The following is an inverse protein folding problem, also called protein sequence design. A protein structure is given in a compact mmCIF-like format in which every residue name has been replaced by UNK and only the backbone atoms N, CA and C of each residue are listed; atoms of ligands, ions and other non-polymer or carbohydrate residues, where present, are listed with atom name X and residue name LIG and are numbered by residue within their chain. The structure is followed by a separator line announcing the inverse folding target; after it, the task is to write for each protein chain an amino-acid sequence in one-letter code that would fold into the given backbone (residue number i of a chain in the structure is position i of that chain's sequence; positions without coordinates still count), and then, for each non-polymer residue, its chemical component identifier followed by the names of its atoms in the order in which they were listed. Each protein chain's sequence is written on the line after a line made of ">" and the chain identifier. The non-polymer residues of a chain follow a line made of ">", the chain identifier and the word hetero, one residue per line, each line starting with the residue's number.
data_IF_189019389594
#
_entry.id   IF_189019389594
#
_cell.length_a   1.000
_cell.length_b   1.000
_cell.length_c   1.000
_cell.angle_alpha   90.00
_cell.angle_beta   90.00
_cell.angle_gamma   90.00
#
_symmetry.space_group_name_H-M   'P 1'
#
loop_
_entity.id
_entity.type
_entity.pdbx_description
1 polymer ?
#
# COMPACT_ATOMS: atom_id res chain seq x y z
N UNK A 1 18.01 0.36 29.62
CA UNK A 1 16.09 0.49 29.41
C UNK A 1 15.41 -0.09 29.64
N UNK A 2 14.02 0.20 30.20
CA UNK A 2 13.09 -0.51 30.65
C UNK A 2 11.41 -0.34 30.09
N UNK A 3 10.75 -1.18 29.54
CA UNK A 3 9.70 -0.87 29.44
C UNK A 3 8.43 -1.02 30.48
N UNK A 4 8.15 0.34 31.04
CA UNK A 4 7.23 0.71 31.62
C UNK A 4 5.96 1.01 30.90
N UNK A 5 5.04 0.31 31.82
CA UNK A 5 3.66 1.09 31.39
C UNK A 5 2.81 0.52 29.81
N UNK A 6 3.91 -0.21 29.09
CA UNK A 6 3.52 -1.54 27.72
C UNK A 6 2.23 -2.30 27.95
N UNK A 7 1.44 -1.83 26.70
CA UNK A 7 -0.29 -2.39 26.82
C UNK A 7 0.50 -4.03 27.09
N UNK A 8 -0.55 -4.65 27.91
CA UNK A 8 -0.76 -6.32 27.67
C UNK A 8 -1.25 -7.26 26.84
N UNK A 9 -1.75 -6.33 26.03
CA UNK A 9 -1.95 -6.86 24.26
C UNK A 9 -0.98 -7.06 23.36
N UNK A 10 0.11 -6.42 23.60
CA UNK A 10 1.59 -6.82 22.74
C UNK A 10 2.29 -7.92 23.10
N UNK A 11 2.86 -8.68 21.67
CA UNK A 11 3.77 -9.35 22.15
C UNK A 11 4.78 -9.67 22.90
N UNK A 12 4.78 -11.51 23.69
CA UNK A 12 5.70 -11.76 24.68
C UNK A 12 7.49 -10.87 24.15
N UNK A 13 7.30 -10.97 22.92
CA UNK A 13 8.72 -10.71 22.56
C UNK A 13 8.87 -9.52 21.51
N UNK A 14 9.55 -8.02 22.26
CA UNK A 14 9.52 -7.35 21.42
C UNK A 14 11.09 -7.00 20.78
N UNK A 15 11.11 -6.04 19.63
CA UNK A 15 12.10 -5.84 19.17
C UNK A 15 13.00 -4.75 18.98
N UNK A 16 13.64 -4.37 20.21
CA UNK A 16 14.23 -2.68 20.08
C UNK A 16 15.33 -2.38 19.00
N UNK A 17 15.16 -0.87 18.35
CA UNK A 17 15.83 -0.79 17.07
C UNK A 17 16.60 0.84 17.70
N UNK A 18 18.05 0.83 18.18
CA UNK A 18 18.43 2.27 18.37
C UNK A 18 19.22 2.48 17.18
N UNK A 19 19.35 3.95 16.82
CA UNK A 19 19.98 4.32 15.73
C UNK A 19 20.42 5.76 16.53
N UNK A 20 21.98 6.01 16.30
CA UNK A 20 22.74 6.96 17.22
C UNK A 20 24.58 7.16 16.37
N UNK A 21 24.58 8.60 16.79
CA UNK A 21 25.74 8.83 16.18
C UNK A 21 26.86 7.72 17.27
N UNK A 22 26.30 8.04 18.49
CA UNK A 22 26.79 7.74 19.90
C UNK A 22 27.11 5.87 19.95
N UNK A 23 26.26 5.25 18.97
CA UNK A 23 26.46 4.10 18.64
C UNK A 23 27.46 3.68 18.03
N UNK A 24 28.21 2.49 18.60
CA UNK A 24 29.27 2.14 17.21
C UNK A 24 28.70 1.02 16.49
N UNK A 25 29.20 1.60 15.08
CA UNK A 25 28.43 1.40 13.68
C UNK A 25 26.75 2.44 13.97
N UNK A 26 26.25 3.35 14.28
CA UNK A 26 25.47 3.43 14.30
C UNK A 26 23.97 3.15 14.15
N UNK A 27 23.84 2.06 14.93
CA UNK A 27 22.74 1.05 15.02
C UNK A 27 23.18 -0.27 15.66
N UNK A 28 22.03 -0.28 16.68
CA UNK A 28 22.02 -1.37 17.08
C UNK A 28 20.60 -2.05 17.40
N UNK A 29 20.49 -3.62 17.58
CA UNK A 29 19.33 -4.37 17.61
C UNK A 29 19.26 -5.36 19.00
N UNK A 30 18.28 -5.02 19.79
CA UNK A 30 18.30 -6.09 21.15
C UNK A 30 16.58 -6.67 20.66
N UNK A 31 16.30 -8.05 21.90
CA UNK A 31 14.95 -7.97 22.16
C UNK A 31 14.73 -8.02 23.85
N UNK A 32 13.45 -7.52 23.79
CA UNK A 32 12.76 -7.31 24.98
C UNK A 32 11.86 -8.83 25.46
N UNK A 33 12.26 -9.45 26.24
CA UNK A 33 11.78 -10.31 26.22
C UNK A 33 10.42 -10.41 27.88
N UNK A 34 9.28 -10.52 27.10
CA UNK A 34 8.46 -10.79 29.10
C UNK A 34 8.71 -11.65 29.42
N UNK A 35 8.50 -11.82 31.19
CA UNK A 35 9.01 -12.46 32.03
C UNK A 35 7.72 -13.12 32.37
N UNK A 36 7.32 -14.74 32.81
CA UNK A 36 6.42 -15.35 33.21
C UNK A 36 5.46 -14.34 33.76
N UNK A 37 5.88 -13.57 34.49
CA UNK A 37 5.30 -12.69 35.91
C UNK A 37 4.54 -11.15 35.26
N UNK A 38 4.87 -11.53 33.75
CA UNK A 38 4.52 -9.73 33.23
C UNK A 38 5.32 -9.18 32.86
N UNK A 39 6.53 -9.20 33.64
CA UNK A 39 7.62 -7.84 33.82
C UNK A 39 8.40 -7.96 32.45
N UNK A 40 8.87 -6.64 32.04
CA UNK A 40 9.33 -6.63 30.99
C UNK A 40 11.16 -6.67 32.03
N UNK A 41 11.87 -7.65 31.06
CA UNK A 41 13.74 -7.99 31.13
C UNK A 41 14.43 -6.58 30.61
N UNK A 42 15.15 -5.78 32.19
CA UNK A 42 15.70 -5.11 30.80
C UNK A 42 16.85 -5.23 30.01
N UNK A 43 16.78 -3.89 29.04
CA UNK A 43 18.27 -4.13 27.84
C UNK A 43 19.06 -3.09 28.55
N UNK A 44 20.23 -3.54 28.03
CA UNK A 44 21.58 -2.53 28.22
C UNK A 44 22.36 -2.29 27.17
N UNK A 45 22.15 -0.55 27.17
CA UNK A 45 22.65 -0.81 25.30
C UNK A 45 23.87 0.49 26.18
N UNK A 46 25.17 0.18 25.40
CA UNK A 46 26.14 0.50 25.56
C UNK A 46 26.58 1.87 24.12
N UNK A 47 26.47 3.26 24.77
CA UNK A 47 27.30 4.10 23.70
C UNK A 47 28.60 4.50 23.95
N UNK A 48 28.99 5.66 23.17
CA UNK A 48 30.77 5.74 23.15
C UNK A 48 30.91 7.63 22.87
N UNK A 49 30.93 7.98 23.29
CA UNK A 49 31.50 9.94 23.64
C UNK A 49 32.61 9.76 22.66
N UNK A 50 33.48 8.39 22.67
CA UNK A 50 34.90 8.90 21.93
C UNK A 50 35.19 9.22 20.86
N UNK A 51 35.93 10.25 20.73
CA UNK A 51 36.19 11.03 19.10
C UNK A 51 35.09 11.63 19.21
N UNK A 52 33.88 12.17 19.91
CA UNK A 52 33.37 13.04 20.18
C UNK A 52 33.16 14.52 20.46
N UNK A 53 32.47 15.41 19.77
CA UNK A 53 32.17 16.64 20.14
C UNK A 53 31.42 16.71 21.37
N UNK A 54 31.74 17.60 22.32
CA UNK A 54 30.57 18.12 23.38
C UNK A 54 29.07 18.80 22.21
N UNK A 55 28.03 18.69 22.90
CA UNK A 55 26.83 18.49 22.56
C UNK A 55 25.75 17.41 22.71
N UNK A 56 24.55 18.07 22.02
CA UNK A 56 23.01 16.94 22.40
C UNK A 56 23.31 16.24 21.23
N UNK A 57 23.37 14.72 21.63
CA UNK A 57 23.41 13.66 20.31
C UNK A 57 21.69 13.17 20.58
N UNK A 58 21.07 12.97 19.52
CA UNK A 58 19.74 12.00 19.22
C UNK A 58 20.35 10.24 19.24
N UNK A 59 19.17 9.68 19.89
CA UNK A 59 19.03 8.69 19.94
C UNK A 59 17.24 8.53 19.28
N UNK A 60 17.31 7.93 18.11
CA UNK A 60 16.54 7.01 17.88
C UNK A 60 15.71 5.95 17.89
N UNK A 61 14.53 5.47 18.40
CA UNK A 61 14.14 4.45 19.24
C UNK A 61 13.46 3.93 18.66
N UNK A 62 13.21 2.47 18.30
CA UNK A 62 12.11 2.14 17.69
C UNK A 62 11.57 0.77 18.27
N UNK A 63 10.57 0.73 18.29
CA UNK A 63 10.16 -0.91 19.19
C UNK A 63 8.86 -1.36 18.42
N UNK A 64 9.53 -2.82 17.65
CA UNK A 64 8.60 -3.12 17.31
C UNK A 64 7.95 -5.03 17.99
N UNK A 65 6.46 -5.03 17.99
CA UNK A 65 5.55 -6.30 18.52
C UNK A 65 5.40 -6.88 17.44
N UNK A 66 6.06 -8.46 17.65
CA UNK A 66 5.79 -8.87 16.23
C UNK A 66 4.65 -10.41 16.75
N UNK A 67 3.69 -10.13 15.61
CA UNK A 67 2.61 -11.47 15.42
C UNK A 67 2.62 -12.14 14.57
N UNK A 68 2.77 -13.36 14.87
CA UNK A 68 2.58 -14.12 13.31
C UNK A 68 3.92 -13.77 12.22
N UNK A 69 5.11 -13.53 12.94
CA UNK A 69 5.71 -12.85 11.56
C UNK A 69 6.14 -11.89 11.50
N UNK A 70 5.02 -10.99 11.68
CA UNK A 70 4.81 -9.40 10.78
C UNK A 70 5.23 -8.53 12.11
N UNK A 71 5.16 -7.30 11.97
CA UNK A 71 5.00 -6.13 12.74
C UNK A 71 3.66 -6.19 12.61
N UNK A 72 3.02 -6.30 14.50
CA UNK A 72 2.03 -5.73 14.29
C UNK A 72 1.37 -4.50 15.07
N UNK A 73 2.37 -3.99 15.68
CA UNK A 73 2.13 -2.68 16.65
C UNK A 73 3.86 -2.16 16.75
N UNK A 74 4.30 -1.07 15.95
CA UNK A 74 5.44 0.27 16.31
C UNK A 74 4.99 0.80 17.08
N UNK A 75 6.21 0.95 17.90
CA UNK A 75 6.91 2.70 18.83
C UNK A 75 7.32 3.43 18.75
N UNK A 76 7.62 4.57 18.62
CA UNK A 76 9.03 5.17 18.47
C UNK A 76 9.26 6.33 19.48
N UNK A 77 9.86 7.17 19.86
CA UNK A 77 10.29 7.79 20.81
C UNK A 77 12.23 8.48 20.05
N UNK A 78 12.45 9.76 20.59
CA UNK A 78 13.85 9.77 20.43
C UNK A 78 14.59 10.78 21.68
N UNK A 79 15.68 9.88 22.76
CA UNK A 79 16.23 10.06 23.37
C UNK A 79 17.31 11.38 23.08
N UNK A 80 17.69 12.01 23.95
CA UNK A 80 19.14 12.91 23.84
C UNK A 80 19.86 12.56 24.82
N UNK A 81 20.97 12.67 24.77
CA UNK A 81 22.48 12.17 25.62
C UNK A 81 22.67 14.01 25.27
N UNK A 82 23.02 14.46 26.62
CA UNK A 82 23.99 15.85 25.98
C UNK A 82 25.79 14.97 27.16
N UNK A 83 26.41 15.45 25.93
CA UNK A 83 27.76 14.41 25.75
C UNK A 83 28.87 15.93 26.04
N UNK A 84 28.97 16.02 27.75
CA UNK A 84 29.86 17.29 28.38
C UNK A 84 30.98 17.15 27.68
N UNK A 85 32.11 18.58 27.85
CA UNK A 85 32.77 18.89 27.29
C UNK A 85 34.05 17.75 27.67
N UNK A 86 35.19 17.92 26.98
CA UNK A 86 36.33 17.00 27.60
C UNK A 86 36.96 17.30 29.06
N UNK A 87 37.02 19.10 29.01
CA UNK A 87 37.54 19.20 30.76
C UNK A 87 36.25 19.84 31.46
N UNK A 88 35.24 19.40 31.49
CA UNK A 88 33.93 19.51 32.33
C UNK A 88 34.22 18.70 33.78
N UNK A 89 34.15 19.63 34.52
CA UNK A 89 34.34 18.77 36.09
C UNK A 89 33.23 17.63 36.40
N UNK A 90 33.31 16.75 37.48
CA UNK A 90 31.96 16.39 37.49
C UNK A 90 31.10 17.27 38.40
N UNK A 91 31.51 17.94 39.21
CA UNK A 91 30.48 19.15 39.81
C UNK A 91 29.70 20.09 38.46
N UNK A 92 30.42 20.46 37.63
CA UNK A 92 29.73 20.83 36.14
C UNK A 92 28.85 20.38 35.18
N UNK A 93 29.20 18.85 35.12
CA UNK A 93 28.03 17.88 34.95
C UNK A 93 27.16 17.86 35.71
N UNK A 94 27.29 17.73 36.94
CA UNK A 94 26.77 17.62 37.80
C UNK A 94 25.60 18.78 37.90
N UNK A 95 25.75 20.07 38.32
CA UNK A 95 25.14 21.27 37.83
C UNK A 95 24.29 21.35 36.62
N UNK A 96 24.83 20.82 35.44
CA UNK A 96 24.51 21.18 34.26
C UNK A 96 22.81 20.15 34.02
N UNK A 97 23.16 19.07 34.30
CA UNK A 97 22.14 17.89 35.01
C UNK A 97 21.01 18.28 35.74
N UNK A 98 21.60 18.42 36.65
CA UNK A 98 20.85 18.82 38.13
C UNK A 98 19.98 20.37 37.34
N UNK A 99 20.79 21.09 37.01
CA UNK A 99 19.75 22.04 36.26
C UNK A 99 18.50 21.95 34.89
N UNK A 100 18.67 20.81 34.56
CA UNK A 100 17.86 20.26 33.24
C UNK A 100 17.13 19.14 34.28
N UNK A 101 17.08 18.60 34.92
CA UNK A 101 16.74 17.72 36.02
C UNK A 101 15.89 18.19 37.46
N UNK A 102 15.73 19.49 37.45
CA UNK A 102 15.49 20.21 38.89
C UNK A 102 14.43 20.85 38.30
N UNK A 103 12.98 20.52 38.53
CA UNK A 103 12.61 20.88 39.48
C UNK A 103 12.93 21.97 40.16
N UNK A 104 13.47 22.08 41.42
CA UNK A 104 13.50 22.70 42.67
C UNK A 104 14.79 23.32 42.30
N UNK A 105 15.00 24.48 42.76
CA UNK A 105 17.03 25.18 43.09
C UNK A 105 16.47 26.04 44.62
N UNK A 106 17.32 26.59 45.14
CA UNK A 106 17.36 27.07 46.44
C UNK A 106 18.89 27.96 46.54
N UNK A 107 18.89 29.65 46.80
CA UNK A 107 20.02 30.04 46.88
C UNK A 107 19.93 30.90 48.17
N UNK A 108 20.39 31.51 48.85
CA UNK A 108 20.61 32.67 49.89
C UNK A 108 22.35 32.90 50.01
N UNK A 109 22.56 34.39 49.61
CA UNK A 109 23.52 35.32 49.69
C UNK A 109 23.33 36.56 50.75
N UNK A 110 24.66 37.01 51.41
CA UNK A 110 24.73 38.11 52.35
C UNK A 110 23.67 37.69 53.42
N UNK A 111 23.79 37.39 54.75
CA UNK A 111 23.15 36.99 55.38
C UNK A 111 21.84 36.42 55.54
N UNK A 112 21.21 36.45 54.66
CA UNK A 112 20.16 36.07 54.48
C UNK A 112 19.85 34.30 54.62
N UNK A 113 18.72 33.67 54.60
CA UNK A 113 17.90 32.60 54.92
C UNK A 113 16.49 32.24 54.02
N UNK A 114 17.29 31.18 53.37
CA UNK A 114 16.44 30.12 52.61
C UNK A 114 15.57 28.84 53.03
N UNK A 115 14.64 28.41 53.33
CA UNK A 115 14.24 27.30 53.75
C UNK A 115 13.27 26.85 52.96
N UNK A 116 13.06 25.15 52.92
CA UNK A 116 11.65 24.43 52.27
C UNK A 116 11.44 23.31 52.90
N UNK A 117 10.19 22.87 52.72
CA UNK A 117 9.52 21.75 53.61
C UNK A 117 9.09 21.59 52.65
N UNK A 118 8.77 19.84 52.34
CA UNK A 118 8.28 19.07 51.96
C UNK A 118 8.06 18.64 50.34
N UNK A 119 6.90 18.11 49.93
CA UNK A 119 6.73 17.91 48.33
C UNK A 119 7.51 16.94 47.98
N UNK A 120 6.43 15.88 47.18
CA UNK A 120 6.76 14.75 45.90
C UNK A 120 6.05 15.31 44.93
N UNK A 121 7.30 15.81 44.02
CA UNK A 121 6.24 15.56 42.45
C UNK A 121 6.79 17.08 42.03
N UNK A 122 7.58 17.57 42.66
CA UNK A 122 7.09 19.26 42.21
C UNK A 122 8.47 20.22 41.94
N UNK A 123 8.52 20.76 41.19
CA UNK A 123 9.64 21.98 40.60
C UNK A 123 10.05 23.19 41.20
N UNK A 124 10.57 23.79 41.99
CA UNK A 124 10.97 25.30 42.84
C UNK A 124 12.03 25.50 42.79
N UNK A 125 12.71 26.59 42.20
CA UNK A 125 13.92 27.30 42.74
C UNK A 125 13.50 28.65 43.60
N UNK A 126 14.05 28.97 45.23
CA UNK A 126 13.90 29.26 46.37
C UNK A 126 15.30 30.49 46.73
N UNK A 127 15.00 31.76 46.11
CA UNK A 127 16.50 32.17 46.04
C UNK A 127 16.40 33.55 47.14
N UNK A 128 17.13 33.40 48.54
CA UNK A 128 17.48 35.09 49.55
C UNK A 128 18.65 35.67 49.00
N UNK A 129 18.66 37.11 49.17
CA UNK A 129 19.88 37.92 48.44
C UNK A 129 19.36 39.20 50.13
N UNK A 130 20.45 39.93 50.03
CA UNK A 130 20.33 40.85 50.83
C UNK A 130 19.68 40.82 52.46
N UNK A 131 20.28 40.03 53.22
CA UNK A 131 19.71 39.59 54.81
C UNK A 131 18.41 38.97 54.43
N UNK A 132 17.33 38.76 53.66
CA UNK A 132 16.07 38.48 53.45
C UNK A 132 16.31 37.08 53.86
N UNK A 133 14.73 36.67 54.22
CA UNK A 133 14.31 35.15 54.28
C UNK A 133 13.09 34.89 53.43
N UNK A 134 13.07 33.61 53.05
CA UNK A 134 12.15 32.69 52.11
C UNK A 134 12.14 31.56 52.80
N UNK A 135 10.87 31.17 53.04
CA UNK A 135 10.42 29.56 53.19
C UNK A 135 9.05 28.99 52.49
N UNK A 136 9.45 27.94 52.53
CA UNK A 136 8.36 26.88 51.92
C UNK A 136 8.45 25.48 52.67
N UNK A 137 6.93 25.20 52.69
CA UNK A 137 6.42 24.17 53.51
C UNK A 137 5.25 22.79 52.95
N UNK A 138 5.81 21.56 52.69
CA UNK A 138 5.16 20.59 52.29
C UNK A 138 4.89 19.76 52.66
N UNK A 139 4.86 19.40 54.36
CA UNK A 139 4.89 18.42 55.03
C UNK A 139 4.19 17.53 55.56
N UNK A 140 2.84 17.42 54.85
CA UNK A 140 1.83 16.75 55.48
C UNK A 140 1.47 15.54 54.57
N UNK A 141 1.74 14.38 54.98
CA UNK A 141 2.35 13.26 54.92
C UNK A 141 1.51 12.13 53.72
N UNK A 142 1.88 10.95 53.05
CA UNK A 142 3.02 10.45 53.44
C UNK A 142 3.35 9.31 52.38
N UNK A 143 4.27 9.61 51.81
CA UNK A 143 5.34 8.67 50.62
C UNK A 143 6.57 9.25 50.31
N UNK A 144 7.24 7.72 50.02
CA UNK A 144 8.48 7.79 50.15
C UNK A 144 9.37 8.41 49.00
N UNK A 145 9.85 9.47 48.48
CA UNK A 145 9.92 9.64 47.33
C UNK A 145 11.04 9.45 46.83
N UNK A 146 11.31 8.23 45.63
CA UNK A 146 11.99 7.71 45.33
C UNK A 146 12.97 8.30 44.26
N UNK A 147 13.61 8.58 44.58
CA UNK A 147 14.91 8.95 43.52
C UNK A 147 15.26 8.52 42.98
N UNK A 148 14.46 7.49 41.64
CA UNK A 148 15.30 6.63 40.85
C UNK A 148 16.50 6.76 39.90
N UNK A 149 17.31 5.98 39.64
CA UNK A 149 18.73 6.66 39.28
C UNK A 149 18.50 7.43 38.39
N UNK A 150 18.28 8.79 37.93
CA UNK A 150 18.67 9.87 36.60
C UNK A 150 19.26 9.92 35.94
N UNK A 151 18.98 9.01 34.70
CA UNK A 151 19.92 9.09 34.03
C UNK A 151 19.85 10.30 32.84
N UNK A 152 21.28 10.16 32.43
CA UNK A 152 21.75 11.59 31.56
C UNK A 152 20.86 12.02 29.92
N UNK A 153 19.87 11.29 30.11
CA UNK A 153 19.17 10.67 28.74
C UNK A 153 17.77 11.61 29.04
N UNK A 154 17.40 12.24 27.92
CA UNK A 154 15.70 13.24 28.37
C UNK A 154 14.61 11.71 27.61
N UNK A 155 14.15 11.31 28.67
CA UNK A 155 13.01 10.35 28.81
C UNK A 155 12.01 10.69 27.56
N UNK A 156 11.53 10.66 26.41
CA UNK A 156 10.56 11.24 25.94
C UNK A 156 9.57 9.69 25.92
N UNK A 157 8.35 10.05 25.90
CA UNK A 157 7.59 8.90 26.02
C UNK A 157 7.31 8.10 24.68
N UNK A 158 7.06 7.14 24.71
CA UNK A 158 7.26 6.27 23.25
C UNK A 158 5.82 6.11 22.56
N UNK A 159 5.49 6.97 21.56
CA UNK A 159 4.36 7.32 20.50
C UNK A 159 3.86 6.32 19.75
N UNK A 160 2.84 5.32 20.05
CA UNK A 160 2.36 4.49 19.13
C UNK A 160 1.87 4.76 17.94
N UNK A 161 2.78 4.36 16.88
CA UNK A 161 2.79 4.83 15.56
C UNK A 161 1.94 3.67 14.85
N UNK A 162 0.37 3.97 13.93
CA UNK A 162 -0.24 3.40 13.37
C UNK A 162 1.10 2.40 12.19
N UNK A 163 1.13 1.10 11.85
CA UNK A 163 1.45 0.77 11.12
C UNK A 163 0.82 1.15 10.10
N UNK A 164 0.89 1.24 8.39
CA UNK A 164 -0.18 1.05 7.27
C UNK A 164 -0.25 -0.38 7.49
N UNK A 165 -1.81 -0.59 7.70
CA UNK A 165 -2.77 -1.81 7.66
C UNK A 165 -1.79 -2.41 7.10
N UNK A 166 -1.60 -3.93 7.11
CA UNK A 166 -0.34 -4.87 6.41
C UNK A 166 -2.14 -5.15 5.03
N UNK A 167 -1.49 -4.67 4.22
CA UNK A 167 -2.67 -4.59 3.02
C UNK A 167 -2.63 -6.15 2.80
N UNK A 168 -3.97 -6.98 2.64
CA UNK A 168 -4.47 -8.26 3.08
C UNK A 168 -3.86 -8.49 1.36
N UNK A 169 -3.03 -8.85 1.27
CA UNK A 169 -2.47 -9.60 -0.15
C UNK A 169 -3.35 -10.20 -0.72
N UNK A 170 -4.25 -10.42 -1.61
CA UNK A 170 -4.93 -10.99 -2.54
C UNK A 170 -4.68 -12.28 -2.26
N UNK A 171 -5.48 -13.34 -1.94
CA UNK A 171 -5.04 -14.61 -1.88
C UNK A 171 -4.52 -15.10 -3.18
N UNK A 172 -4.89 -14.47 -4.25
CA UNK A 172 -4.25 -14.98 -5.54
C UNK A 172 -3.86 -13.96 -6.43
N UNK A 173 -2.72 -13.53 -6.22
CA UNK A 173 -2.20 -12.34 -7.18
C UNK A 173 -2.43 -12.66 -8.88
N UNK A 174 -3.03 -11.52 -9.55
CA UNK A 174 -3.26 -11.92 -11.15
C UNK A 174 -3.26 -10.13 -11.34
N UNK A 175 -2.64 -9.80 -12.22
CA UNK A 175 -2.94 -8.74 -13.11
C UNK A 175 -3.84 -8.80 -14.08
N UNK A 176 -3.97 -10.00 -14.80
CA UNK A 176 -5.15 -10.87 -16.13
C UNK A 176 -5.51 -12.59 -15.23
N UNK A 177 -6.85 -12.62 -15.60
CA UNK A 177 -7.40 -13.49 -15.46
C UNK A 177 -8.52 -13.92 -16.78
N UNK A 178 -9.29 -14.92 -16.22
CA UNK A 178 -10.81 -15.05 -17.18
C UNK A 178 -11.73 -15.75 -16.53
N UNK A 179 -12.82 -15.21 -16.57
CA UNK A 179 -13.98 -16.22 -16.38
C UNK A 179 -14.50 -17.21 -17.36
N UNK A 180 -14.56 -18.33 -17.05
CA UNK A 180 -14.84 -19.36 -18.20
C UNK A 180 -16.35 -19.59 -17.98
N UNK A 181 -16.96 -19.26 -19.02
CA UNK A 181 -18.11 -19.92 -18.92
C UNK A 181 -18.52 -21.36 -19.79
N UNK A 182 -18.49 -22.42 -19.15
CA UNK A 182 -18.34 -23.89 -19.60
C UNK A 182 -19.59 -24.03 -20.59
N UNK A 183 -20.87 -23.75 -20.27
CA UNK A 183 -21.79 -23.77 -21.09
C UNK A 183 -22.76 -22.43 -21.01
N UNK A 184 -22.46 -21.42 -22.19
CA UNK A 184 -22.84 -19.98 -21.98
C UNK A 184 -24.25 -20.56 -22.82
N UNK A 185 -25.36 -19.84 -22.14
CA UNK A 185 -27.15 -19.36 -22.09
C UNK A 185 -26.61 -19.03 -23.82
N UNK A 186 -27.93 -18.70 -24.64
CA UNK A 186 -28.07 -17.29 -25.61
C UNK A 186 -28.29 -16.08 -25.33
N UNK A 187 -27.09 -16.00 -25.99
CA UNK A 187 -26.40 -14.27 -25.32
C UNK A 187 -25.08 -14.07 -24.82
N UNK A 188 -24.54 -14.74 -24.27
CA UNK A 188 -23.52 -14.53 -22.93
C UNK A 188 -22.32 -15.29 -23.67
N UNK A 189 -21.33 -14.94 -23.51
CA UNK A 189 -19.88 -14.93 -23.94
C UNK A 189 -19.02 -16.08 -23.43
N UNK A 190 -18.66 -16.86 -23.70
CA UNK A 190 -17.75 -17.72 -23.85
C UNK A 190 -17.02 -17.63 -22.39
N UNK A 191 -16.05 -16.36 -22.73
CA UNK A 191 -14.70 -15.92 -22.28
C UNK A 191 -15.50 -14.77 -21.90
N UNK A 192 -14.84 -14.04 -20.21
CA UNK A 192 -14.96 -12.45 -19.85
C UNK A 192 -13.04 -12.77 -19.50
N UNK A 193 -12.46 -12.10 -20.18
CA UNK A 193 -11.00 -11.67 -20.17
C UNK A 193 -10.72 -10.34 -19.03
N UNK A 194 -10.33 -10.37 -18.36
CA UNK A 194 -10.29 -9.48 -17.29
C UNK A 194 -8.16 -8.66 -17.42
N UNK A 195 -8.63 -7.99 -17.01
CA UNK A 195 -6.89 -7.01 -17.61
C UNK A 195 -6.89 -6.22 -16.84
N UNK A 196 -6.02 -6.07 -15.50
CA UNK A 196 -5.78 -4.69 -14.40
C UNK A 196 -4.88 -4.25 -15.15
N UNK A 197 -4.23 -3.09 -15.46
CA UNK A 197 -3.49 -2.79 -16.10
C UNK A 197 -3.75 -1.38 -16.36
N UNK A 198 -2.86 -0.52 -15.65
CA UNK A 198 -2.71 1.26 -16.59
C UNK A 198 -3.25 1.54 -17.98
N UNK A 199 -2.18 0.54 -18.73
CA UNK A 199 -2.54 0.45 -20.12
C UNK A 199 -2.89 -0.79 -20.77
N UNK A 200 -3.62 -1.28 -20.78
CA UNK A 200 -4.14 -2.37 -22.47
C UNK A 200 -3.85 -2.15 -23.58
N UNK A 201 -2.26 -2.94 -24.11
CA UNK A 201 -2.58 -2.66 -25.72
C UNK A 201 -3.23 -4.09 -26.19
N UNK A 202 -4.24 -3.93 -27.55
CA UNK A 202 -5.02 -4.33 -28.05
C UNK A 202 -4.01 -4.83 -29.12
N UNK A 203 -3.78 -6.41 -29.38
CA UNK A 203 -2.93 -6.58 -30.84
C UNK A 203 -3.66 -7.85 -31.36
N UNK A 204 -2.90 -7.87 -31.80
CA UNK A 204 -3.23 -9.30 -33.20
C UNK A 204 -2.63 -10.45 -32.18
N UNK A 205 -3.53 -11.71 -31.99
CA UNK A 205 -3.16 -12.88 -31.22
C UNK A 205 -1.95 -13.40 -31.59
N UNK A 206 -1.20 -14.02 -30.82
CA UNK A 206 0.38 -14.78 -31.32
C UNK A 206 0.16 -15.26 -29.92
N UNK A 207 1.28 -16.88 -30.33
CA UNK A 207 1.29 -17.80 -29.96
C UNK A 207 2.54 -17.63 -28.78
N UNK A 208 3.37 -17.14 -28.89
CA UNK A 208 4.89 -16.90 -29.14
C UNK A 208 5.09 -15.06 -28.88
N UNK A 209 5.70 -14.72 -27.78
CA UNK A 209 6.46 -13.81 -27.28
C UNK A 209 5.25 -12.10 -28.06
N UNK A 210 3.85 -12.49 -27.75
CA UNK A 210 2.66 -11.43 -28.25
C UNK A 210 3.24 -10.34 -27.53
N UNK A 211 3.61 -8.80 -28.77
CA UNK A 211 3.41 -7.86 -28.20
C UNK A 211 2.73 -6.77 -27.54
N UNK A 212 1.29 -7.28 -27.17
CA UNK A 212 0.04 -7.28 -27.14
C UNK A 212 -0.22 -7.92 -25.50
N UNK A 213 -0.92 -7.02 -24.34
CA UNK A 213 -1.82 -7.43 -23.34
C UNK A 213 -3.21 -8.30 -23.63
N UNK A 214 -3.94 -7.80 -24.74
CA UNK A 214 -5.60 -8.09 -25.48
C UNK A 214 -5.19 -8.70 -26.66
N UNK A 215 -4.88 -10.08 -26.44
CA UNK A 215 -4.69 -11.23 -28.50
C UNK A 215 -6.58 -11.02 -28.75
N UNK A 216 -6.15 -10.47 -29.83
CA UNK A 216 -7.65 -10.35 -30.85
C UNK A 216 -7.16 -11.13 -31.90
N UNK A 217 -8.43 -12.11 -32.14
CA UNK A 217 -8.50 -12.86 -33.62
C UNK A 217 -9.52 -12.32 -34.05
N UNK A 218 -9.51 -12.77 -35.52
CA UNK A 218 -10.84 -12.75 -36.67
C UNK A 218 -11.56 -14.05 -35.82
N UNK A 219 -12.71 -13.22 -36.46
CA UNK A 219 -13.65 -14.71 -36.57
C UNK A 219 -14.53 -14.94 -37.21
N UNK A 220 -14.87 -15.43 -38.42
CA UNK A 220 -15.67 -15.69 -39.56
C UNK A 220 -17.01 -16.60 -38.73
N UNK A 221 -17.68 -17.03 -39.92
CA UNK A 221 -18.64 -17.95 -39.54
C UNK A 221 -18.71 -19.12 -39.41
N UNK A 222 -17.37 -19.30 -39.64
CA UNK A 222 -16.60 -21.04 -38.98
C UNK A 222 -16.08 -21.00 -37.98
N UNK A 223 -15.66 -19.95 -37.59
CA UNK A 223 -14.72 -20.09 -35.82
C UNK A 223 -14.02 -18.88 -35.93
N UNK A 224 -12.95 -19.56 -35.36
CA UNK A 224 -11.60 -18.20 -35.27
C UNK A 224 -10.88 -18.45 -36.68
N UNK A 225 -10.50 -17.53 -36.86
CA UNK A 225 -9.12 -17.47 -38.22
C UNK A 225 -8.01 -17.14 -37.79
N UNK A 226 -7.03 -17.95 -36.91
CA UNK A 226 -5.50 -17.29 -36.45
C UNK A 226 -4.63 -16.89 -37.51
N UNK A 227 -4.93 -17.70 -38.65
CA UNK A 227 -3.63 -17.60 -40.12
C UNK A 227 -4.56 -16.59 -41.23
N UNK A 228 -5.23 -16.30 -41.29
CA UNK A 228 -5.92 -15.60 -42.40
C UNK A 228 -6.50 -13.84 -41.82
N UNK A 229 -7.32 -13.48 -41.81
CA UNK A 229 -7.66 -11.56 -41.48
C UNK A 229 -6.82 -11.33 -40.61
N UNK A 230 -6.74 -12.43 -39.21
CA UNK A 230 -6.09 -12.04 -38.08
C UNK A 230 -5.31 -11.61 -38.39
N UNK A 231 -4.28 -11.49 -38.95
CA UNK A 231 -2.88 -10.99 -39.71
C UNK A 231 -2.94 -9.65 -40.23
N UNK A 232 -4.22 -9.06 -40.52
CA UNK A 232 -4.51 -7.76 -40.83
C UNK A 232 -4.61 -6.72 -39.51
N UNK A 233 -4.37 -7.34 -38.41
CA UNK A 233 -4.11 -6.82 -37.09
C UNK A 233 -2.66 -6.60 -36.47
N UNK A 234 -2.18 -5.30 -36.49
CA UNK A 234 -0.70 -5.09 -35.87
C UNK A 234 -0.38 -6.00 -34.66
N UNK A 235 0.47 -6.49 -34.41
CA UNK A 235 0.98 -7.05 -32.70
C UNK A 235 0.18 -5.96 -32.49
N UNK A 236 0.82 -4.73 -32.02
CA UNK A 236 0.82 -3.63 -31.41
C UNK A 236 -0.39 -2.73 -32.57
N UNK A 237 -1.83 -2.60 -31.84
CA UNK A 237 -2.53 -2.10 -32.60
C UNK A 237 -3.42 -0.84 -31.97
N UNK A 238 -3.89 -1.25 -30.55
CA UNK A 238 -4.77 0.16 -30.18
C UNK A 238 -4.22 0.35 -28.49
N UNK A 239 -3.77 1.48 -28.00
CA UNK A 239 -3.54 1.51 -26.46
C UNK A 239 -4.94 2.38 -25.76
N UNK A 240 -6.04 1.50 -25.05
CA UNK A 240 -6.34 1.92 -23.55
C UNK A 240 -6.14 2.11 -22.76
N UNK A 241 -6.37 3.21 -22.13
CA UNK A 241 -5.46 3.87 -20.68
C UNK A 241 -6.91 5.13 -20.46
N UNK A 242 -6.35 5.20 -19.05
CA UNK A 242 -6.90 6.38 -18.22
C UNK A 242 -6.58 7.57 -18.74
N UNK A 243 -7.12 8.32 -19.10
CA UNK A 243 -6.92 9.72 -19.23
C UNK A 243 -7.54 11.29 -18.28
N UNK A 244 -7.51 12.51 -18.60
CA UNK A 244 -8.00 13.18 -17.89
C UNK A 244 -9.57 13.41 -17.70
N UNK A 245 -10.62 12.81 -18.81
CA UNK A 245 -11.67 12.84 -18.81
C UNK A 245 -12.41 11.64 -18.84
N UNK A 246 -11.75 10.61 -18.93
CA UNK A 246 -12.28 8.80 -18.76
C UNK A 246 -10.73 7.83 -19.05
N UNK A 247 -11.56 6.84 -19.86
CA UNK A 247 -10.41 6.24 -20.53
C UNK A 247 -10.53 6.85 -22.28
N UNK A 248 -9.36 6.52 -22.96
CA UNK A 248 -9.19 6.95 -24.22
C UNK A 248 -8.57 6.08 -24.71
N UNK A 249 -8.77 5.96 -26.23
CA UNK A 249 -8.45 4.81 -26.59
C UNK A 249 -6.94 5.59 -28.50
N UNK A 250 -6.25 5.01 -28.66
CA UNK A 250 -5.08 5.51 -29.04
C UNK A 250 -4.46 4.31 -30.57
N UNK A 251 -4.52 5.23 -31.35
CA UNK A 251 -3.84 3.97 -32.69
C UNK A 251 -2.28 4.00 -32.87
N UNK A 252 -1.88 3.04 -32.76
CA UNK A 252 -0.83 2.97 -33.07
C UNK A 252 -0.47 1.79 -34.45
N UNK A 253 -1.32 2.01 -34.89
CA UNK A 253 -1.64 0.25 -35.80
C UNK A 253 -0.41 0.83 -37.15
N UNK A 254 -0.63 -0.36 -37.88
CA UNK A 254 0.02 -0.19 -38.96
C UNK A 254 -1.55 0.06 -40.10
N UNK A 255 -2.41 -0.32 -39.60
CA UNK A 255 -3.63 -0.70 -40.49
C UNK A 255 -4.69 0.78 -40.47
N UNK A 256 -4.29 1.30 -39.25
CA UNK A 256 -5.59 2.01 -38.47
C UNK A 256 -6.54 1.43 -37.88
N UNK A 257 -7.27 2.09 -36.81
CA UNK A 257 -8.66 2.04 -36.81
C UNK A 257 -9.43 2.79 -37.36
N UNK A 258 -10.57 2.15 -37.01
CA UNK A 258 -12.19 3.19 -37.21
C UNK A 258 -12.92 3.26 -35.32
N UNK A 259 -13.16 4.35 -35.41
CA UNK A 259 -14.44 4.74 -34.13
C UNK A 259 -15.28 5.69 -35.30
N UNK A 260 -16.17 4.56 -34.70
CA UNK A 260 -17.97 4.85 -35.31
C UNK A 260 -17.60 5.29 -37.24
N UNK A 261 -16.94 4.42 -37.56
CA UNK A 261 -16.82 4.58 -38.95
C UNK A 261 -15.27 5.32 -39.53
N UNK A 262 -15.00 6.39 -38.45
CA UNK A 262 -14.23 7.68 -38.75
C UNK A 262 -12.40 7.39 -37.97
N UNK A 263 -11.69 7.28 -38.81
CA UNK A 263 -10.62 6.97 -38.57
C UNK A 263 -9.88 8.29 -37.60
N UNK A 264 -9.20 8.33 -36.06
CA UNK A 264 -9.17 9.17 -35.20
C UNK A 264 -8.09 9.80 -36.19
N UNK A 265 -7.01 9.15 -36.64
CA UNK A 265 -5.56 10.09 -36.74
C UNK A 265 -4.60 9.01 -36.17
N UNK A 266 -3.40 8.74 -36.76
CA UNK A 266 -2.40 7.38 -36.00
C UNK A 266 -1.91 8.15 -34.79
N UNK A 267 -1.43 7.94 -33.43
CA UNK A 267 -1.19 8.61 -32.34
C UNK A 267 -2.19 9.47 -31.76
N UNK A 268 -3.57 9.83 -32.02
CA UNK A 268 -3.82 11.21 -31.70
C UNK A 268 -5.16 10.06 -30.49
N UNK A 269 -4.84 10.26 -28.78
CA UNK A 269 -5.94 9.79 -28.02
C UNK A 269 -7.33 10.23 -28.47
N UNK A 270 -8.26 9.51 -28.01
CA UNK A 270 -9.99 9.38 -28.70
C UNK A 270 -10.63 9.00 -27.18
N UNK A 271 -11.16 9.92 -26.36
CA UNK A 271 -12.46 9.58 -25.05
C UNK A 271 -13.26 9.36 -25.44
N UNK A 272 -13.41 7.57 -24.94
CA UNK A 272 -14.15 6.99 -25.23
C UNK A 272 -15.70 7.12 -24.69
N UNK A 273 -16.60 6.35 -25.46
CA UNK A 273 -17.83 7.01 -25.17
C UNK A 273 -19.00 5.79 -25.06
N UNK A 274 -20.01 5.58 -24.36
CA UNK A 274 -20.71 4.50 -24.59
C UNK A 274 -21.08 3.91 -25.52
N UNK A 275 -21.41 3.10 -26.15
CA UNK A 275 -21.77 2.66 -27.48
C UNK A 275 -20.96 2.70 -28.54
N UNK A 276 -19.63 3.07 -28.12
CA UNK A 276 -18.84 3.65 -29.04
C UNK A 276 -18.26 2.40 -30.50
N UNK A 277 -18.16 2.17 -31.22
CA UNK A 277 -17.70 1.47 -32.11
C UNK A 277 -16.59 1.06 -32.50
N UNK A 278 -15.95 0.43 -32.17
CA UNK A 278 -14.12 0.41 -32.50
C UNK A 278 -13.81 -0.60 -33.75
N UNK A 279 -13.53 -0.76 -34.84
CA UNK A 279 -13.39 -1.46 -35.77
C UNK A 279 -11.10 -1.46 -35.83
N UNK A 280 -10.86 -2.41 -35.39
CA UNK A 280 -9.25 -2.85 -34.99
C UNK A 280 -8.49 -2.60 -36.94
N UNK A 281 -9.00 -2.10 -37.91
CA UNK A 281 -8.80 -2.22 -39.30
C UNK A 281 -9.76 -1.32 -39.85
N UNK A 282 -8.86 -0.31 -40.64
CA UNK A 282 -9.66 1.27 -41.66
C UNK A 282 -9.35 0.29 -43.21
N UNK A 283 -8.79 -0.60 -43.42
CA UNK A 283 -8.47 -0.62 -44.49
C UNK A 283 -9.44 -2.29 -45.26
N UNK A 284 -10.02 -2.67 -43.98
CA UNK A 284 -11.28 -4.61 -44.13
C UNK A 284 -11.76 -4.06 -42.87
N UNK A 285 -13.05 -3.96 -43.59
CA UNK A 285 -14.46 -3.94 -42.59
C UNK A 285 -14.48 -5.58 -41.63
N UNK A 286 -14.78 -5.29 -40.81
CA UNK A 286 -14.96 -6.54 -39.94
C UNK A 286 -14.59 -7.40 -39.61
N UNK A 287 -12.96 -7.39 -39.49
CA UNK A 287 -12.14 -8.18 -38.96
C UNK A 287 -12.02 -8.44 -37.47
N UNK A 288 -11.96 -7.22 -36.42
CA UNK A 288 -12.64 -7.26 -35.37
C UNK A 288 -13.32 -6.26 -34.75
N UNK A 289 -14.03 -6.22 -34.68
CA UNK A 289 -15.20 -5.15 -34.03
C UNK A 289 -15.24 -5.24 -32.83
N UNK A 290 -15.11 -3.95 -31.90
CA UNK A 290 -15.54 -3.95 -30.89
C UNK A 290 -16.88 -2.97 -30.48
N UNK A 291 -17.50 -3.26 -29.06
CA UNK A 291 -18.20 -2.03 -28.58
C UNK A 291 -18.03 -1.90 -27.61
N UNK A 292 -17.74 -0.25 -27.09
CA UNK A 292 -17.69 -0.01 -25.77
C UNK A 292 -19.13 -0.20 -24.88
N UNK A 293 -19.48 -0.82 -24.37
CA UNK A 293 -20.65 -1.50 -23.59
C UNK A 293 -20.14 -1.06 -22.23
N UNK A 294 -19.75 -0.67 -21.13
CA UNK A 294 -19.49 0.17 -19.90
C UNK A 294 -18.32 0.80 -20.01
N UNK A 295 -18.53 2.01 -19.18
CA UNK A 295 -17.79 2.87 -18.81
C UNK A 295 -17.87 3.20 -17.24
N UNK A 296 -17.37 2.65 -16.17
CA UNK A 296 -17.16 2.55 -14.56
C UNK A 296 -15.75 3.68 -14.69
N UNK A 297 -16.29 4.20 -13.02
CA UNK A 297 -14.99 4.85 -12.62
C UNK A 297 -13.64 4.18 -12.05
N UNK A 298 -13.85 2.63 -12.11
CA UNK A 298 -12.64 2.11 -12.38
C UNK A 298 -11.86 1.13 -13.60
N UNK A 299 -12.84 1.42 -14.70
CA UNK A 299 -12.62 0.40 -15.67
C UNK A 299 -13.93 0.40 -16.90
N UNK A 300 -13.31 -0.25 -17.89
CA UNK A 300 -14.12 -0.02 -19.07
C UNK A 300 -14.34 -1.77 -19.79
N UNK A 301 -16.11 -1.88 -19.89
CA UNK A 301 -16.09 -3.34 -20.55
C UNK A 301 -16.36 -2.89 -22.27
N UNK A 302 -15.46 -4.33 -22.95
CA UNK A 302 -15.84 -3.91 -24.31
C UNK A 302 -16.59 -5.37 -25.02
N UNK A 303 -17.80 -5.38 -25.51
CA UNK A 303 -17.98 -6.70 -26.34
C UNK A 303 -17.45 -6.49 -27.44
N UNK A 304 -17.32 -7.79 -27.97
CA UNK A 304 -17.26 -8.20 -29.53
C UNK A 304 -18.56 -8.01 -30.32
N UNK A 305 -19.22 -7.71 -31.46
CA UNK A 305 -20.16 -7.24 -32.35
C UNK A 305 -19.70 -7.62 -34.27
N UNK A 306 -18.54 -8.52 -33.78
CA UNK A 306 -18.75 -9.32 -34.85
C UNK A 306 -19.10 -10.82 -34.48
N UNK A 307 -18.79 -11.81 -35.64
CA UNK A 307 -18.79 -13.06 -35.21
C UNK A 307 -18.52 -13.89 -34.14
N UNK A 308 -17.19 -12.95 -33.25
CA UNK A 308 -16.78 -13.60 -32.29
C UNK A 308 -17.66 -12.75 -31.19
N UNK A 309 -18.82 -12.16 -31.29
CA UNK A 309 -19.61 -11.85 -30.31
C UNK A 309 -20.27 -12.62 -29.17
N UNK A 310 -20.15 -14.00 -29.76
CA UNK A 310 -20.00 -15.30 -28.18
C UNK A 310 -19.01 -15.70 -28.05
N UNK A 311 -17.55 -15.83 -28.24
CA UNK A 311 -16.93 -16.47 -27.78
C UNK A 311 -15.84 -15.15 -26.88
N UNK A 312 -15.96 -14.03 -26.51
CA UNK A 312 -15.27 -13.25 -25.62
C UNK A 312 -16.28 -11.37 -25.66
N UNK A 313 -15.69 -11.26 -24.15
CA UNK A 313 -15.79 -9.85 -23.57
C UNK A 313 -14.55 -9.50 -22.68
N UNK A 314 -14.04 -8.50 -22.93
CA UNK A 314 -13.09 -7.78 -21.86
C UNK A 314 -13.50 -7.07 -21.18
N UNK A 315 -13.13 -6.91 -19.92
CA UNK A 315 -12.86 -6.02 -18.59
C UNK A 315 -11.16 -5.55 -18.55
N UNK A 316 -11.43 -4.68 -18.75
CA UNK A 316 -10.07 -3.11 -18.76
C UNK A 316 -10.12 -2.56 -17.07
N UNK A 317 -9.70 -2.77 -16.55
CA UNK A 317 -10.16 -2.34 -14.73
C UNK A 317 -8.70 -1.45 -14.58
N UNK A 318 -8.78 -0.52 -13.71
CA UNK A 318 -7.85 0.30 -13.14
C UNK A 318 -7.18 -0.86 -11.95
N UNK A 319 -5.82 -0.88 -12.08
CA UNK A 319 -5.07 -1.77 -10.51
C UNK A 319 -5.50 -0.70 -9.74
N UNK A 320 -5.33 -1.69 -8.36
CA UNK A 320 -6.02 -1.16 -7.12
C UNK A 320 -6.81 -0.02 -7.00
N UNK A 321 -8.03 -0.10 -7.57
CA UNK A 321 -9.52 0.96 -7.63
C UNK A 321 -10.40 0.36 -7.56
N UNK A 322 -11.02 0.89 -6.84
CA UNK A 322 -12.46 -0.09 -6.10
C UNK A 322 -13.81 0.62 -6.60
N UNK A 323 -14.50 0.20 -7.36
CA UNK A 323 -16.08 0.56 -7.52
C UNK A 323 -16.46 1.54 -6.63
N UNK A 324 -16.51 2.30 -7.50
CA UNK A 324 -17.56 4.08 -6.47
C UNK A 324 -18.77 3.75 -6.88
N UNK A 325 -19.47 4.35 -6.17
CA UNK A 325 -21.51 4.05 -5.82
C UNK A 325 -21.71 5.11 -7.42
N UNK A 326 -20.63 6.38 -8.05
CA UNK A 326 -20.83 7.13 -8.75
C UNK A 326 -21.79 6.47 -10.42
N UNK A 327 -22.48 7.27 -10.92
CA UNK A 327 -23.31 6.50 -11.91
C UNK A 327 -22.45 5.82 -13.15
N UNK A 328 -23.05 4.67 -13.27
CA UNK A 328 -22.01 3.89 -14.37
C UNK A 328 -23.00 3.80 -15.54
N UNK A 329 -22.14 4.07 -16.46
CA UNK A 329 -22.54 4.35 -17.63
C UNK A 329 -22.73 2.82 -18.63
N UNK A 330 -23.88 1.95 -18.56
CA UNK A 330 -23.29 0.64 -18.84
C UNK A 330 -24.45 -0.15 -20.11
N UNK A 331 -24.76 -0.84 -21.08
CA UNK A 331 -25.43 -1.12 -22.11
C UNK A 331 -26.38 -2.16 -21.46
N UNK A 332 -28.04 -2.82 -21.58
CA UNK A 332 -28.15 -3.51 -20.95
C UNK A 332 -27.31 -4.72 -20.76
N UNK A 333 -26.98 -5.32 -22.05
CA UNK A 333 -25.80 -6.51 -22.06
C UNK A 333 -24.76 -6.67 -21.21
N UNK A 334 -23.80 -5.53 -21.03
CA UNK A 334 -23.24 -5.32 -19.68
C UNK A 334 -23.75 -4.79 -18.74
N UNK A 335 -24.81 -4.14 -17.99
CA UNK A 335 -25.43 -4.56 -16.57
C UNK A 335 -25.89 -5.73 -16.24
N UNK A 336 -25.65 -7.16 -16.94
CA UNK A 336 -26.65 -7.99 -16.98
C UNK A 336 -24.74 -9.02 -16.13
N UNK A 337 -23.53 -8.24 -16.53
CA UNK A 337 -22.44 -8.66 -16.02
C UNK A 337 -21.86 -8.72 -14.56
N UNK A 338 -21.35 -8.93 -13.85
CA UNK A 338 -20.66 -9.06 -12.48
C UNK A 338 -19.92 -7.76 -12.22
N UNK A 339 -20.19 -7.48 -11.14
CA UNK A 339 -19.30 -5.79 -10.83
C UNK A 339 -18.25 -6.50 -10.39
N UNK A 340 -17.18 -6.64 -11.15
CA UNK A 340 -15.54 -6.92 -10.79
C UNK A 340 -14.53 -5.75 -10.34
N UNK A 341 -13.76 -5.60 -10.18
CA UNK A 341 -12.66 -4.89 -9.38
C UNK A 341 -11.23 -5.47 -9.36
N UNK A 342 -9.94 -4.79 -9.03
CA UNK A 342 -8.83 -5.52 -8.82
C UNK A 342 -8.64 -4.77 -7.87
N UNK A 343 -7.86 -5.30 -6.50
CA UNK A 343 -7.36 -4.46 -5.26
C UNK A 343 -6.56 -5.58 -4.58
N UNK A 344 -5.14 -4.82 -4.21
CA UNK A 344 -4.57 -5.60 -3.38
C UNK A 344 -3.91 -6.92 -4.09
N UNK A 345 -3.83 -6.61 -5.54
CA UNK A 345 -2.69 -7.13 -6.40
C UNK A 345 -3.42 -8.49 -7.16
N UNK A 346 -5.04 -8.58 -6.78
CA UNK A 346 -5.81 -8.98 -7.34
C UNK A 346 -7.26 -9.09 -7.74
N UNK A 347 -8.34 -10.05 -8.59
CA UNK A 347 -9.33 -9.53 -8.70
C UNK A 347 -10.50 -10.10 -8.08
N UNK A 348 -11.76 -9.25 -7.45
CA UNK A 348 -12.71 -9.14 -6.61
C UNK A 348 -13.76 -9.26 -7.03
N UNK A 349 -14.91 -9.79 -6.77
CA UNK A 349 -16.46 -9.60 -6.73
C UNK A 349 -16.54 -8.27 -5.93
N UNK A 350 -17.99 -7.77 -6.00
CA UNK A 350 -18.49 -7.00 -5.59
C UNK A 350 -20.61 -7.19 -5.15
N UNK A 351 -20.50 -8.02 -4.34
CA UNK A 351 -22.08 -7.78 -4.06
C UNK A 351 -22.96 -6.87 -4.18
N UNK A 352 -23.63 -6.00 -5.09
CA UNK A 352 -24.08 -4.87 -5.12
C UNK A 352 -25.39 -4.69 -4.29
N UNK A 353 -25.76 -5.98 -3.66
CA UNK A 353 -27.46 -5.97 -2.77
C UNK A 353 -26.80 -5.94 -0.92
N UNK A 354 -25.38 -6.49 -0.77
CA UNK A 354 -25.32 -6.79 0.23
C UNK A 354 -23.45 -6.03 0.71
N UNK A 355 -23.19 -5.18 -0.46
CA UNK A 355 -21.82 -4.77 -0.26
C UNK A 355 -20.97 -5.73 -0.19
N UNK A 356 -21.04 -6.90 0.11
CA UNK A 356 -19.74 -7.96 0.16
C UNK A 356 -18.99 -8.12 -0.72
N UNK A 357 -17.55 -7.91 -0.53
CA UNK A 357 -16.69 -8.42 -1.35
C UNK A 357 -16.06 -9.28 -1.27
N UNK A 358 -15.68 -10.38 -2.72
CA UNK A 358 -15.12 -11.66 -2.70
C UNK A 358 -14.41 -11.82 -3.45
N UNK A 359 -12.96 -12.39 -2.87
CA UNK A 359 -11.85 -12.69 -3.34
C UNK A 359 -12.21 -13.76 -4.86
N UNK A 360 -11.13 -13.41 -5.86
CA UNK A 360 -11.51 -14.43 -7.51
C UNK A 360 -10.39 -15.02 -7.29
N UNK A 361 -10.37 -16.18 -7.02
CA UNK A 361 -8.98 -17.21 -7.22
C UNK A 361 -10.16 -18.49 -8.15
N UNK A 362 -9.29 -19.39 -8.15
CA UNK A 362 -9.48 -20.81 -9.27
C UNK A 362 -10.02 -21.65 -8.16
N UNK A 363 -10.31 -21.46 -6.91
CA UNK A 363 -10.70 -22.21 -5.97
C UNK A 363 -12.22 -21.57 -5.66
N UNK A 364 -12.51 -20.82 -5.87
CA UNK A 364 -13.58 -20.01 -5.35
C UNK A 364 -14.81 -20.21 -6.24
N UNK A 365 -15.71 -20.69 -4.94
CA UNK A 365 -17.47 -21.35 -5.41
C UNK A 365 -18.17 -19.64 -6.04
N UNK A 366 -17.86 -19.84 -7.56
CA UNK A 366 -18.32 -18.68 -7.80
C UNK A 366 -20.11 -18.77 -8.27
N UNK A 367 -20.61 -19.96 -8.33
CA UNK A 367 -22.00 -20.59 -8.34
C UNK A 367 -22.63 -20.20 -6.57
N UNK A 368 -22.30 -19.70 -6.07
CA UNK A 368 -22.76 -18.64 -4.71
C UNK A 368 -22.54 -17.51 -5.08
N UNK A 369 -22.17 -16.82 -5.78
CA UNK A 369 -22.48 -15.56 -6.06
C UNK A 369 -23.24 -14.66 -7.00
N UNK A 370 -23.75 -13.88 -6.51
CA UNK A 370 -24.31 -12.70 -7.44
C UNK A 370 -23.81 -12.59 -8.47
N UNK A 371 -25.07 -12.67 -9.44
CA UNK A 371 -24.60 -11.97 -11.14
C UNK A 371 -23.09 -12.96 -11.91
N UNK A 372 -23.12 -14.85 -11.50
CA UNK A 372 -22.33 -15.78 -11.53
C UNK A 372 -23.69 -17.02 -12.46
N UNK A 373 -23.41 -17.32 -13.61
CA UNK A 373 -24.25 -18.83 -13.79
C UNK A 373 -23.54 -20.21 -12.99
N UNK A 374 -23.90 -20.75 -13.08
CA UNK A 374 -23.53 -22.30 -11.91
C UNK A 374 -22.19 -22.77 -12.54
N UNK A 375 -22.42 -22.68 -14.20
CA UNK A 375 -21.09 -22.91 -15.11
C UNK A 375 -19.98 -22.52 -15.31
N UNK A 376 -19.75 -21.25 -14.47
CA UNK A 376 -18.46 -19.87 -14.62
C UNK A 376 -17.57 -21.07 -13.66
N UNK A 377 -16.53 -20.51 -14.00
CA UNK A 377 -15.15 -20.51 -13.43
C UNK A 377 -14.33 -19.59 -13.76
N UNK A 378 -13.46 -19.26 -12.71
CA UNK A 378 -12.05 -18.23 -12.83
C UNK A 378 -10.93 -19.62 -13.29
N UNK A 379 -9.97 -18.90 -14.21
CA UNK A 379 -8.79 -19.17 -14.85
C UNK A 379 -7.65 -17.67 -14.07
N UNK A 380 -6.52 -18.25 -13.84
CA UNK A 380 -5.53 -17.65 -13.77
C UNK A 380 -5.00 -16.77 -14.77
N UNK A 381 -5.13 -17.56 -15.46
CA UNK A 381 -4.69 -16.46 -17.27
C UNK A 381 -5.93 -16.34 -18.45
N UNK A 382 -5.57 -14.99 -18.72
CA UNK A 382 -6.26 -14.47 -19.66
C UNK A 382 -6.89 -15.57 -20.81
N UNK A 383 -6.18 -16.02 -20.73
CA UNK A 383 -6.69 -16.53 -22.58
C UNK A 383 -6.46 -18.55 -22.01
N UNK A 384 -7.14 -19.37 -20.87
CA UNK A 384 -6.44 -20.64 -20.70
C UNK A 384 -6.70 -21.69 -21.46
N UNK A 385 -7.31 -21.46 -22.96
CA UNK A 385 -7.72 -22.22 -23.98
C UNK A 385 -6.22 -22.27 -24.81
N UNK A 386 -5.41 -21.51 -24.50
CA UNK A 386 -4.18 -21.49 -25.08
C UNK A 386 -2.76 -21.37 -24.46
N UNK A 387 -1.65 -22.27 -25.21
CA UNK A 387 -0.93 -22.19 -24.75
C UNK A 387 0.26 -20.99 -24.83
N UNK A 388 -0.03 -19.90 -24.61
CA UNK A 388 1.06 -18.38 -24.54
C UNK A 388 2.04 -18.51 -24.01
N UNK A 389 3.13 -18.59 -25.19
CA UNK A 389 4.82 -18.54 -24.55
C UNK A 389 5.23 -17.02 -24.69
N UNK A 390 5.55 -16.60 -23.71
CA UNK A 390 6.08 -15.21 -22.97
C UNK A 390 7.91 -15.98 -22.64
N UNK A 391 8.32 -15.56 -23.85
CA UNK A 391 9.93 -16.02 -23.05
C UNK A 391 10.20 -14.37 -22.12
N UNK A 392 11.54 -14.96 -21.33
CA UNK A 392 11.79 -14.46 -20.10
C UNK A 392 11.92 -12.58 -20.25
N UNK A 393 11.36 -12.05 -19.45
CA UNK A 393 10.87 -10.57 -19.56
C UNK A 393 9.93 -10.28 -20.58
N UNK A 394 9.30 -10.54 -21.19
CA UNK A 394 7.77 -10.47 -21.96
C UNK A 394 6.68 -10.53 -20.88
N UNK A 395 6.53 -9.39 -19.92
CA UNK A 395 5.07 -10.01 -19.38
C UNK A 395 4.04 -9.15 -19.86
N UNK A 396 3.35 -9.25 -19.32
CA UNK A 396 1.92 -7.80 -19.55
C UNK A 396 2.69 -6.66 -19.51
N UNK A 397 2.60 -6.21 -20.40
CA UNK A 397 3.11 -4.53 -20.38
C UNK A 397 2.78 -4.21 -18.99
N UNK A 398 3.96 -4.30 -18.47
CA UNK A 398 3.79 -3.12 -16.77
C UNK A 398 4.75 -2.23 -16.78
N UNK A 399 4.46 -1.41 -16.69
CA UNK A 399 5.71 -0.42 -16.60
C UNK A 399 6.02 -0.60 -15.09
N UNK A 400 7.46 -0.89 -14.87
CA UNK A 400 8.25 -0.64 -14.22
C UNK A 400 9.09 0.15 -14.92
N UNK A 401 8.64 1.16 -15.00
CA UNK A 401 9.36 2.29 -15.61
C UNK A 401 10.17 2.59 -14.33
N UNK A 402 11.62 2.38 -14.96
CA UNK A 402 12.90 2.58 -13.84
C UNK A 402 12.56 4.06 -13.66
N UNK A 403 12.64 4.62 -12.53
CA UNK A 403 13.34 5.39 -11.56
C UNK A 403 14.87 5.54 -12.34
N UNK A 404 14.72 6.69 -13.34
CA UNK A 404 16.16 7.66 -13.24
C UNK A 404 16.09 8.62 -12.89
#
# INVERSE_FOLDING_TARGET
>A
MELRGMSAACAPQLTLRLRSDLIPRGHVQHDFVRTTRGDWRPVFVDFSSRNKEHGQYQIDVEVHSHLDGAVAQKWVCTFVILVPRRDATLTEIHQIFLSTHKNVRVMADDASIARVTGGDGCNLDVTARNAGIAHVDLSAPQGKIDMGFTTIAWDEELIEVDLPAASHCHPHPSQAACLVNAAPEAGEQRQIRLFALEECMLGRFELVDPEADVLLSHFSPDGQDNNGLTRRLSGRHAIIRRGQQGFEIEDVSRYGMLLDGVWPGKHKPVALRLGMRIELSASIKGIVVLSVTALLAHGVILHRIDHGARAECFYLLLPDTQPTPASHLATPQASCLPVLFHRNGGFWHLDTASGKETALAPVTALDKLSGFARHKRFASEPYPECWIIRTEGAALCDNTMQTA
#
